data_IF_850624461295
#
_entry.id   IF_850624461295
#
_cell.length_a   1.000
_cell.length_b   1.000
_cell.length_c   1.000
_cell.angle_alpha   90.00
_cell.angle_beta   90.00
_cell.angle_gamma   90.00
#
_symmetry.space_group_name_H-M   'P 1'
#
loop_
_entity.id
_entity.type
_entity.pdbx_description
1 polymer ?
#
# COMPACT_ATOMS: atom_id res chain seq x y z
N UNK A 1 67.96 -51.91 -3.57
CA UNK A 1 67.70 -50.73 -3.75
C UNK A 1 66.41 -50.83 -4.44
N UNK A 2 65.35 -50.25 -3.36
CA UNK A 2 64.05 -51.25 -3.92
C UNK A 2 63.04 -49.57 -4.36
N UNK A 3 62.14 -50.49 -5.20
CA UNK A 3 61.34 -49.18 -5.94
C UNK A 3 60.53 -48.58 -4.95
N UNK A 4 60.11 -47.58 -4.83
CA UNK A 4 58.60 -47.20 -4.64
C UNK A 4 57.45 -46.77 -4.87
N UNK A 5 57.19 -47.96 -5.89
CA UNK A 5 55.34 -47.74 -6.24
C UNK A 5 54.23 -46.85 -5.20
N UNK A 6 53.84 -46.05 -5.25
CA UNK A 6 52.89 -45.10 -4.41
C UNK A 6 51.68 -44.84 -5.10
N UNK A 7 50.77 -45.19 -6.05
CA UNK A 7 50.11 -44.96 -6.48
C UNK A 7 49.01 -44.66 -5.00
N UNK A 8 48.31 -43.17 -4.96
CA UNK A 8 47.12 -43.33 -4.11
C UNK A 8 46.06 -41.91 -4.92
N UNK A 9 45.47 -42.20 -6.10
CA UNK A 9 44.22 -41.75 -6.40
C UNK A 9 43.51 -41.97 -5.50
N UNK A 10 43.43 -40.49 -4.38
CA UNK A 10 42.48 -40.51 -3.90
C UNK A 10 41.16 -39.56 -4.45
N UNK A 11 40.37 -40.26 -5.05
CA UNK A 11 38.85 -39.81 -5.37
C UNK A 11 38.37 -39.13 -4.18
N UNK A 12 38.63 -37.76 -3.84
CA UNK A 12 37.05 -37.05 -3.28
C UNK A 12 36.15 -37.38 -4.26
N UNK A 13 35.33 -37.72 -3.28
CA UNK A 13 33.48 -37.72 -3.24
C UNK A 13 32.89 -36.71 -2.90
N UNK A 14 31.98 -35.88 -3.30
CA UNK A 14 31.77 -34.86 -2.38
C UNK A 14 30.59 -35.43 -2.00
N UNK A 15 30.38 -35.90 -0.45
CA UNK A 15 29.03 -36.49 -0.20
C UNK A 15 28.11 -35.53 0.08
N UNK A 16 27.54 -34.80 -1.03
CA UNK A 16 26.26 -33.81 -0.82
C UNK A 16 24.96 -35.06 -0.60
N UNK A 17 25.03 -35.69 0.34
CA UNK A 17 23.67 -36.57 1.07
C UNK A 17 23.08 -36.00 2.09
N UNK A 18 23.15 -34.56 2.27
CA UNK A 18 21.83 -33.53 2.92
C UNK A 18 20.47 -33.81 2.51
N UNK A 19 19.72 -34.43 2.32
CA UNK A 19 18.31 -34.54 2.09
C UNK A 19 17.83 -33.74 3.54
N UNK A 20 17.99 -32.09 3.27
CA UNK A 20 16.86 -31.63 4.23
C UNK A 20 15.78 -31.58 3.86
N UNK A 21 15.01 -32.68 4.53
CA UNK A 21 13.81 -32.78 4.51
C UNK A 21 13.14 -31.87 5.79
N UNK A 22 12.66 -30.30 4.91
CA UNK A 22 11.93 -29.90 5.46
C UNK A 22 10.29 -29.91 5.40
N UNK A 23 9.83 -30.78 6.59
CA UNK A 23 8.75 -30.76 7.07
C UNK A 23 8.25 -29.49 7.20
N UNK A 24 7.21 -29.09 6.84
CA UNK A 24 6.69 -27.72 6.79
C UNK A 24 5.75 -28.56 7.66
N UNK A 25 6.07 -27.78 9.37
CA UNK A 25 4.66 -27.69 10.21
C UNK A 25 3.86 -27.12 9.77
N UNK A 26 2.51 -27.29 9.30
CA UNK A 26 1.39 -26.29 9.10
C UNK A 26 0.80 -26.55 10.39
N UNK A 27 1.05 -25.52 11.20
CA UNK A 27 0.19 -25.49 12.85
C UNK A 27 -1.17 -24.90 12.33
N UNK A 28 -1.76 -25.36 12.00
CA UNK A 28 -3.78 -24.60 11.82
C UNK A 28 -3.73 -24.49 13.53
N UNK A 29 -3.92 -23.13 13.43
CA UNK A 29 -4.46 -22.43 15.00
C UNK A 29 -5.72 -21.97 14.10
N UNK A 30 -7.15 -23.04 15.00
CA UNK A 30 -8.61 -22.63 14.66
C UNK A 30 -8.58 -21.24 15.00
N UNK A 31 -9.28 -19.87 14.15
CA UNK A 31 -9.47 -19.27 14.57
C UNK A 31 -10.82 -18.71 14.88
N UNK A 32 -11.51 -19.05 15.96
CA UNK A 32 -12.71 -19.30 16.41
C UNK A 32 -13.18 -17.94 17.00
N UNK A 33 -14.48 -17.42 17.44
CA UNK A 33 -15.39 -16.71 17.51
C UNK A 33 -14.47 -15.37 17.48
N UNK A 34 -15.30 -14.20 17.89
CA UNK A 34 -15.17 -12.65 17.81
C UNK A 34 -13.93 -12.40 17.06
N UNK A 35 -12.49 -13.07 17.03
CA UNK A 35 -11.55 -12.46 16.17
C UNK A 35 -11.80 -12.68 14.75
N UNK A 36 -11.91 -13.71 14.39
CA UNK A 36 -12.15 -14.65 13.23
C UNK A 36 -13.11 -13.31 12.70
N UNK A 37 -14.22 -13.24 13.04
CA UNK A 37 -15.24 -12.37 12.79
C UNK A 37 -15.28 -10.74 12.74
N UNK A 38 -14.40 -10.24 13.11
CA UNK A 38 -13.62 -9.12 13.01
C UNK A 38 -12.79 -8.96 11.80
N UNK A 39 -11.86 -10.16 11.49
CA UNK A 39 -10.90 -9.91 10.40
C UNK A 39 -11.78 -9.72 9.34
N UNK A 40 -12.85 -10.60 8.91
CA UNK A 40 -13.41 -10.81 7.83
C UNK A 40 -14.59 -9.52 7.63
N UNK A 41 -15.09 -9.04 8.57
CA UNK A 41 -15.53 -7.86 8.76
C UNK A 41 -14.56 -6.39 8.60
N UNK A 42 -13.83 -6.37 8.98
CA UNK A 42 -13.16 -5.32 8.74
C UNK A 42 -12.62 -5.17 7.07
N UNK A 43 -12.74 -3.67 6.84
CA UNK A 43 -12.43 -3.21 5.50
C UNK A 43 -10.98 -3.43 5.48
N UNK A 44 -10.27 -3.78 4.23
CA UNK A 44 -8.87 -4.00 4.09
C UNK A 44 -8.45 -2.56 4.37
N UNK A 45 -6.89 -2.24 5.04
CA UNK A 45 -6.53 -1.08 5.38
C UNK A 45 -5.60 -0.92 3.35
N UNK A 46 -5.19 0.46 3.75
CA UNK A 46 -4.63 1.06 2.34
C UNK A 46 -3.29 0.16 2.63
N UNK A 47 -2.76 0.26 3.55
CA UNK A 47 -1.26 -0.88 3.68
C UNK A 47 -1.15 -1.91 3.02
N UNK A 48 -2.76 -3.17 3.19
CA UNK A 48 -2.57 -4.48 2.53
C UNK A 48 -2.73 -4.15 0.84
N UNK A 49 -3.37 -3.29 0.29
CA UNK A 49 -3.46 -2.84 -0.96
C UNK A 49 -2.12 -2.17 -1.33
N UNK A 50 -1.36 -1.41 -1.09
CA UNK A 50 -0.12 -1.28 -1.20
C UNK A 50 0.84 -2.27 -1.33
N UNK A 51 0.61 -3.28 -0.68
CA UNK A 51 1.76 -4.44 -0.27
C UNK A 51 1.57 -5.69 -1.69
N UNK A 52 0.37 -5.14 -1.99
CA UNK A 52 -0.04 -6.10 -3.19
C UNK A 52 0.53 -5.36 -4.44
N UNK A 53 -0.05 -4.23 -4.63
CA UNK A 53 0.48 -3.28 -5.42
C UNK A 53 2.40 -3.20 -5.91
N UNK A 54 2.90 -3.38 -4.71
CA UNK A 54 4.36 -3.50 -4.45
C UNK A 54 4.90 -4.96 -5.03
N UNK A 55 3.75 -5.98 -5.12
CA UNK A 55 4.26 -8.01 -5.73
C UNK A 55 4.08 -7.58 -6.94
N UNK A 56 3.67 -6.33 -7.72
CA UNK A 56 3.24 -6.18 -8.76
C UNK A 56 2.26 -6.33 -9.92
N UNK A 57 1.54 -6.76 -8.37
CA UNK A 57 -0.27 -7.52 -9.20
C UNK A 57 -0.75 -6.03 -10.27
N UNK A 58 -1.72 -6.26 -11.22
CA UNK A 58 -2.14 -5.43 -11.55
C UNK A 58 -2.91 -4.45 -10.80
N UNK A 59 -3.24 -3.20 -10.96
CA UNK A 59 -4.00 -2.27 -10.21
C UNK A 59 -5.55 -2.49 -10.96
N UNK A 60 -5.77 -2.75 -12.16
CA UNK A 60 -6.66 -3.16 -12.79
C UNK A 60 -7.67 -4.26 -12.07
N UNK A 61 -6.80 -5.15 -11.95
CA UNK A 61 -7.19 -6.13 -10.72
C UNK A 61 -7.63 -6.00 -9.32
N UNK A 62 -6.42 -5.27 -8.77
CA UNK A 62 -6.81 -5.11 -7.52
C UNK A 62 -7.97 -4.11 -7.07
N UNK A 63 -7.97 -3.29 -8.06
CA UNK A 63 -9.53 -1.73 -7.78
C UNK A 63 -10.66 -2.63 -7.81
N UNK A 64 -10.37 -3.43 -9.00
CA UNK A 64 -11.90 -4.33 -9.65
C UNK A 64 -12.36 -5.31 -8.12
N UNK A 65 -11.53 -6.25 -7.74
CA UNK A 65 -11.66 -6.93 -6.46
C UNK A 65 -11.94 -6.27 -5.27
N UNK A 66 -10.71 -5.02 -4.82
CA UNK A 66 -10.80 -4.69 -3.51
C UNK A 66 -11.36 -3.19 -3.24
N UNK A 67 -11.45 -2.09 -4.08
CA UNK A 67 -12.80 -1.23 -4.12
C UNK A 67 -13.65 -1.31 -4.41
N UNK A 68 -14.42 -0.59 -3.54
CA UNK A 68 -16.39 -1.05 -3.24
C UNK A 68 -16.56 0.32 -3.66
N UNK A 69 -15.98 1.04 -3.96
CA UNK A 69 -16.20 2.67 -4.50
C UNK A 69 -15.22 3.52 -5.32
N UNK A 70 -15.33 4.35 -6.06
CA UNK A 70 -14.24 5.33 -6.66
C UNK A 70 -15.53 6.91 -5.85
N UNK A 71 -14.28 7.56 -5.15
CA UNK A 71 -14.89 8.91 -4.81
C UNK A 71 -14.11 10.08 -5.02
N UNK A 72 -14.60 10.97 -6.43
CA UNK A 72 -14.01 12.60 -6.72
C UNK A 72 -14.88 13.37 -6.78
N UNK A 73 -13.90 14.63 -5.81
CA UNK A 73 -14.30 16.22 -6.00
C UNK A 73 -14.61 16.55 -7.07
N UNK A 74 -15.72 16.82 -7.87
CA UNK A 74 -16.44 17.25 -8.77
C UNK A 74 -17.15 18.84 -8.58
N UNK A 75 -16.48 19.86 -9.02
CA UNK A 75 -17.00 21.12 -8.61
C UNK A 75 -16.97 21.83 -7.02
N UNK A 76 -16.05 21.09 -6.57
CA UNK A 76 -16.07 21.27 -4.61
C UNK A 76 -17.59 20.25 -3.92
N UNK A 77 -17.93 19.12 -4.70
CA UNK A 77 -18.80 18.42 -4.50
C UNK A 77 -18.10 16.94 -4.26
N UNK A 78 -18.44 16.66 -2.99
CA UNK A 78 -17.75 14.65 -3.10
C UNK A 78 -18.96 14.17 -4.06
N UNK A 79 -18.45 13.08 -4.78
CA UNK A 79 -19.19 12.35 -5.93
C UNK A 79 -19.09 10.44 -5.35
N UNK A 80 -19.97 10.34 -5.50
CA UNK A 80 -19.36 8.38 -5.07
C UNK A 80 -20.02 7.49 -6.75
N UNK A 81 -18.87 6.54 -6.73
CA UNK A 81 -19.44 5.60 -7.77
C UNK A 81 -19.27 4.49 -7.38
N UNK A 82 -19.89 3.53 -7.55
CA UNK A 82 -19.89 2.11 -7.08
C UNK A 82 -19.60 1.46 -8.12
N UNK A 83 -18.35 0.35 -7.80
CA UNK A 83 -18.08 -0.61 -8.51
C UNK A 83 -18.72 -1.91 -8.07
N UNK A 84 -19.95 -1.79 -9.19
CA UNK A 84 -21.16 -2.81 -8.91
C UNK A 84 -21.78 -2.87 -10.77
N UNK A 85 -21.29 -4.02 -11.23
CA UNK A 85 -22.20 -3.87 -12.35
C UNK A 85 -23.65 -3.66 -12.79
N UNK A 86 -24.30 -3.94 -11.80
CA UNK A 86 -25.77 -3.75 -12.13
C UNK A 86 -26.30 -2.31 -12.15
N UNK A 87 -25.24 -1.75 -11.61
CA UNK A 87 -25.49 0.23 -11.48
C UNK A 87 -24.21 0.83 -12.64
N UNK A 88 -25.10 0.44 -14.01
CA UNK A 88 -24.45 0.56 -14.80
C UNK A 88 -23.77 2.72 -15.04
N UNK A 89 -24.17 3.19 -14.97
CA UNK A 89 -23.72 4.55 -14.48
C UNK A 89 -22.37 4.20 -14.41
N UNK A 90 -22.60 4.30 -12.62
CA UNK A 90 -21.37 4.57 -11.83
C UNK A 90 -20.17 3.38 -12.09
N UNK A 91 -20.62 2.35 -12.50
CA UNK A 91 -19.55 1.30 -12.82
C UNK A 91 -18.77 1.76 -14.00
N UNK A 92 -19.35 2.17 -15.50
CA UNK A 92 -18.41 2.41 -16.25
C UNK A 92 -18.14 3.82 -15.63
N UNK A 93 -17.74 4.16 -15.02
CA UNK A 93 -16.64 5.76 -14.43
C UNK A 93 -15.80 5.23 -14.34
N UNK A 94 -15.94 4.16 -12.81
CA UNK A 94 -15.70 3.02 -12.18
C UNK A 94 -14.70 2.69 -13.05
N UNK A 95 -14.44 1.93 -13.92
CA UNK A 95 -13.87 0.89 -14.37
C UNK A 95 -13.08 2.04 -15.54
N UNK A 96 -13.68 2.86 -16.01
CA UNK A 96 -12.79 4.08 -16.86
C UNK A 96 -11.74 4.78 -16.04
N UNK A 97 -12.09 5.01 -14.69
CA UNK A 97 -10.58 5.57 -13.82
C UNK A 97 -9.65 4.59 -14.02
N UNK A 98 -10.28 3.31 -13.63
CA UNK A 98 -9.42 2.37 -12.99
C UNK A 98 -8.67 1.90 -14.56
N UNK A 99 -8.90 1.76 -15.51
CA UNK A 99 -8.42 1.31 -17.02
C UNK A 99 -7.40 2.51 -17.13
N UNK A 100 -7.56 3.87 -16.57
CA UNK A 100 -6.62 4.79 -17.15
C UNK A 100 -5.51 4.49 -16.09
N UNK A 101 -5.59 4.26 -14.79
CA UNK A 101 -4.73 3.95 -13.63
C UNK A 101 -4.10 2.72 -14.66
N UNK A 102 -4.51 2.06 -15.01
CA UNK A 102 -3.38 0.86 -15.50
C UNK A 102 -2.99 0.92 -16.83
N UNK A 103 -3.32 2.02 -17.76
CA UNK A 103 -2.55 1.88 -18.83
C UNK A 103 -1.60 2.86 -18.31
N UNK A 104 -1.19 3.41 -17.10
CA UNK A 104 -0.15 4.69 -16.32
C UNK A 104 0.76 3.61 -16.10
N UNK A 105 0.25 2.22 -15.28
CA UNK A 105 1.07 1.10 -14.70
C UNK A 105 2.12 0.63 -16.12
N UNK A 106 1.04 0.26 -16.98
CA UNK A 106 1.63 -0.11 -18.29
C UNK A 106 2.82 0.26 -18.65
N UNK A 107 3.10 1.78 -18.42
CA UNK A 107 3.70 2.08 -19.18
C UNK A 107 4.92 2.25 -18.15
N UNK A 108 4.91 1.78 -16.88
CA UNK A 108 5.90 1.81 -15.78
C UNK A 108 6.34 3.40 -15.12
N UNK A 109 5.18 4.26 -15.36
CA UNK A 109 5.15 5.23 -14.72
C UNK A 109 3.94 5.91 -13.27
N UNK A 110 3.05 4.94 -13.20
CA UNK A 110 2.41 5.14 -12.05
C UNK A 110 3.34 4.28 -10.31
N UNK A 111 3.02 5.36 -9.53
CA UNK A 111 3.74 5.43 -8.35
C UNK A 111 2.88 5.12 -7.48
N UNK A 112 2.97 4.16 -6.50
CA UNK A 112 2.53 4.09 -5.34
C UNK A 112 2.76 3.82 -3.49
N UNK A 113 3.15 4.97 -3.26
CA UNK A 113 4.35 5.11 -2.05
C UNK A 113 3.72 5.80 -0.43
N UNK A 114 3.65 5.79 0.29
CA UNK A 114 3.20 6.44 1.67
C UNK A 114 3.77 8.11 1.65
N UNK A 115 3.14 8.69 1.99
CA UNK A 115 3.39 10.46 1.88
C UNK A 115 4.84 10.34 3.14
N UNK A 116 5.91 10.58 3.20
CA UNK A 116 6.53 10.87 4.09
C UNK A 116 6.77 12.00 4.09
N UNK A 117 6.16 12.22 5.45
CA UNK A 117 6.36 13.87 6.40
C UNK A 117 7.17 13.95 8.08
N UNK A 118 7.51 15.16 8.11
CA UNK A 118 7.99 15.24 9.60
C UNK A 118 6.97 16.23 10.28
N UNK A 119 6.48 15.05 11.54
CA UNK A 119 6.23 15.48 12.80
C UNK A 119 7.35 16.59 13.51
N UNK A 120 7.15 17.73 13.98
CA UNK A 120 7.93 18.52 14.84
C UNK A 120 7.45 18.87 15.96
N UNK A 121 8.11 18.41 17.22
CA UNK A 121 7.56 18.86 18.22
C UNK A 121 8.77 19.61 19.30
N UNK A 122 8.21 20.77 20.04
CA UNK A 122 9.49 21.41 20.40
C UNK A 122 9.18 21.36 21.85
N UNK A 123 10.08 21.03 23.05
CA UNK A 123 10.59 21.01 24.59
C UNK A 123 11.18 21.88 25.24
N UNK A 124 11.00 22.23 26.31
CA UNK A 124 11.86 23.37 27.29
C UNK A 124 13.02 22.14 27.43
N UNK A 125 14.57 22.76 27.41
CA UNK A 125 15.77 21.92 27.35
C UNK A 125 15.77 21.54 29.05
N UNK A 126 15.66 22.35 29.56
CA UNK A 126 15.41 22.21 31.31
C UNK A 126 14.78 20.96 31.85
N UNK A 127 13.26 20.44 30.79
CA UNK A 127 13.05 19.66 31.28
C UNK A 127 12.78 18.22 31.04
N UNK A 128 14.39 18.08 30.41
CA UNK A 128 14.69 16.66 29.47
C UNK A 128 15.92 16.45 30.63
N UNK A 129 16.14 15.38 31.53
CA UNK A 129 17.26 14.64 31.59
C UNK A 129 17.65 13.83 31.14
N UNK A 130 19.29 13.55 31.29
CA UNK A 130 20.04 13.05 30.62
C UNK A 130 19.71 11.74 30.03
N UNK A 131 19.21 10.49 30.31
CA UNK A 131 18.35 9.37 29.87
C UNK A 131 17.65 10.16 29.62
N UNK A 132 16.48 10.94 29.37
CA UNK A 132 15.78 11.17 29.00
C UNK A 132 16.35 11.81 27.56
N UNK A 133 16.95 12.42 27.47
CA UNK A 133 17.88 12.81 25.73
C UNK A 133 18.47 11.44 25.23
N UNK A 134 19.02 10.85 26.06
CA UNK A 134 19.25 9.41 25.21
C UNK A 134 18.56 8.12 24.40
N UNK A 135 17.20 8.44 25.40
CA UNK A 135 16.02 7.82 24.94
C UNK A 135 15.31 8.84 23.60
N UNK A 136 15.28 10.14 23.51
CA UNK A 136 14.52 10.88 22.40
C UNK A 136 15.26 10.68 21.45
N UNK A 137 16.93 10.82 21.69
CA UNK A 137 17.88 10.48 20.53
C UNK A 137 17.66 9.01 19.65
N UNK A 138 17.45 8.16 20.26
CA UNK A 138 16.82 6.82 19.65
C UNK A 138 15.83 6.84 18.84
N UNK A 139 14.67 7.81 18.92
CA UNK A 139 13.53 7.90 17.99
C UNK A 139 13.16 9.07 17.15
N UNK A 140 13.98 10.28 17.53
CA UNK A 140 13.56 11.58 16.90
C UNK A 140 15.24 12.25 16.32
N UNK A 141 15.31 13.08 15.81
CA UNK A 141 16.11 13.86 15.18
C UNK A 141 16.12 14.92 16.33
N UNK A 142 17.26 15.25 17.41
CA UNK A 142 17.04 15.91 17.66
C UNK A 142 17.89 17.32 17.56
N UNK A 143 17.37 18.13 17.32
CA UNK A 143 18.08 19.53 17.53
C UNK A 143 17.89 20.63 18.80
N UNK A 144 18.97 21.05 19.30
CA UNK A 144 19.34 22.08 19.97
C UNK A 144 19.24 23.41 19.75
N UNK A 145 17.87 24.44 20.22
CA UNK A 145 17.75 25.80 20.16
C UNK A 145 18.50 26.62 20.74
N UNK A 146 19.40 27.20 21.47
CA UNK A 146 20.48 27.88 22.08
C UNK A 146 19.63 29.13 22.33
N UNK A 147 19.05 30.26 21.41
CA UNK A 147 18.30 30.95 21.66
C UNK A 147 16.73 30.79 22.52
N UNK A 148 16.36 29.61 22.05
CA UNK A 148 14.99 29.94 23.14
C UNK A 148 15.05 28.45 24.03
N UNK A 149 16.30 28.07 24.24
CA UNK A 149 16.84 26.71 25.93
C UNK A 149 15.47 25.78 25.38
N UNK A 150 15.54 25.27 23.51
CA UNK A 150 14.80 23.99 23.70
C UNK A 150 15.37 23.05 22.88
N UNK A 151 14.70 22.08 22.90
CA UNK A 151 15.04 21.14 21.95
C UNK A 151 13.74 20.75 20.80
N UNK A 152 14.41 20.49 19.62
CA UNK A 152 13.58 20.48 18.68
C UNK A 152 13.35 19.17 18.11
N UNK A 153 12.73 18.55 18.49
CA UNK A 153 12.26 17.12 17.82
C UNK A 153 11.67 16.68 16.51
N UNK A 154 12.49 15.85 16.18
CA UNK A 154 11.86 15.82 14.16
C UNK A 154 11.71 13.94 13.94
N UNK A 155 10.26 14.00 13.86
CA UNK A 155 10.24 12.23 13.64
C UNK A 155 9.47 12.25 12.39
N UNK A 156 10.22 11.29 11.95
CA UNK A 156 10.12 10.96 9.57
C UNK A 156 8.22 10.02 10.47
N UNK A 157 7.06 9.97 10.09
CA UNK A 157 6.01 9.60 9.72
C UNK A 157 5.52 8.95 8.52
N UNK A 158 4.87 8.12 8.54
CA UNK A 158 4.46 7.57 7.16
C UNK A 158 3.10 7.94 7.05
N UNK A 159 2.81 8.97 5.93
CA UNK A 159 1.33 9.51 5.98
C UNK A 159 0.37 8.05 5.34
N UNK A 160 -0.52 8.76 4.77
CA UNK A 160 -1.26 7.56 3.50
C UNK A 160 -0.91 7.25 2.44
N UNK A 161 -1.16 6.56 1.70
CA UNK A 161 -0.51 5.83 0.42
C UNK A 161 -1.22 6.61 -0.23
N UNK A 162 -0.60 7.74 -1.67
CA UNK A 162 -1.14 8.24 -2.49
C UNK A 162 -0.51 7.09 -4.02
N UNK A 163 -1.26 6.96 -4.95
CA UNK A 163 -0.50 6.67 -5.70
C UNK A 163 -0.91 8.03 -7.65
N UNK A 164 0.18 8.11 -7.70
CA UNK A 164 0.57 9.13 -8.76
C UNK A 164 0.73 8.61 -10.12
N UNK A 165 1.23 9.33 -10.99
CA UNK A 165 1.43 9.56 -12.12
C UNK A 165 3.15 10.27 -12.72
N UNK A 166 3.57 10.83 -11.04
CA UNK A 166 4.51 11.54 -10.59
C UNK A 166 5.79 11.11 -9.62
N UNK A 167 6.33 11.17 -9.47
CA UNK A 167 7.46 10.84 -8.31
C UNK A 167 6.83 11.41 -7.59
N UNK A 168 6.54 10.96 -5.86
CA UNK A 168 5.74 11.67 -5.00
C UNK A 168 7.32 12.51 -4.03
N UNK A 169 8.42 12.37 -4.59
CA UNK A 169 9.58 12.86 -4.11
C UNK A 169 9.94 14.46 -4.24
N UNK A 170 9.30 14.62 -5.48
CA UNK A 170 9.23 16.25 -5.99
C UNK A 170 8.10 17.28 -5.37
N UNK A 171 7.70 16.50 -5.16
CA UNK A 171 6.63 17.37 -4.28
C UNK A 171 7.04 18.46 -3.07
N UNK A 172 6.35 19.52 -2.98
CA UNK A 172 7.27 20.65 -1.91
C UNK A 172 6.86 20.70 -1.07
N UNK A 173 7.46 20.94 0.35
CA UNK A 173 7.16 20.62 1.42
C UNK A 173 5.66 20.89 2.41
N UNK A 174 5.04 22.20 1.01
CA UNK A 174 3.87 22.87 1.48
C UNK A 174 2.90 22.06 0.77
N UNK A 175 2.94 21.66 -0.73
CA UNK A 175 2.15 20.65 -1.17
C UNK A 175 1.99 19.48 -0.75
N UNK A 176 3.36 18.85 0.02
CA UNK A 176 3.13 17.39 1.19
C UNK A 176 2.26 17.88 2.32
N UNK A 177 2.54 18.78 2.90
CA UNK A 177 1.82 19.31 4.15
C UNK A 177 0.46 19.06 3.86
N UNK A 178 -0.21 19.83 2.71
CA UNK A 178 -1.44 20.12 2.41
C UNK A 178 -2.23 18.65 2.23
N UNK A 179 -1.38 17.86 1.01
CA UNK A 179 -2.21 16.53 0.91
C UNK A 179 -2.16 15.77 2.26
N UNK A 180 -1.41 15.88 2.81
CA UNK A 180 -1.74 15.11 4.57
C UNK A 180 -2.81 15.45 5.35
N UNK A 181 -2.46 17.00 5.46
CA UNK A 181 -3.93 17.67 6.23
C UNK A 181 -5.04 17.21 5.79
N UNK A 182 -5.07 17.04 3.83
CA UNK A 182 -6.46 16.59 3.04
C UNK A 182 -6.74 14.86 3.53
N UNK A 183 -5.31 14.43 4.00
CA UNK A 183 -5.75 12.63 4.12
C UNK A 183 -5.95 12.29 5.50
N UNK A 184 -5.77 13.27 6.79
CA UNK A 184 -6.11 13.29 7.69
C UNK A 184 -7.61 12.90 8.16
N UNK A 185 -8.11 13.65 7.53
CA UNK A 185 -9.75 13.51 7.49
C UNK A 185 -10.88 12.03 6.75
N UNK A 186 -9.39 11.37 5.71
CA UNK A 186 -10.40 10.16 4.99
C UNK A 186 -10.44 8.58 6.17
N UNK A 187 -10.53 7.65 5.61
CA UNK A 187 -10.72 6.55 6.57
C UNK A 187 -9.38 5.79 6.27
N UNK A 188 -9.28 5.16 7.07
CA UNK A 188 -7.98 4.11 7.16
C UNK A 188 -7.99 2.98 6.17
N UNK A 189 -9.31 2.77 5.19
CA UNK A 189 -9.51 2.16 4.45
C UNK A 189 -9.73 2.88 2.64
N UNK A 190 -9.48 3.89 2.76
CA UNK A 190 -9.34 5.28 1.49
C UNK A 190 -7.80 4.94 0.85
N UNK A 191 -7.67 4.92 -0.13
CA UNK A 191 -6.65 4.72 -1.40
C UNK A 191 -6.68 5.89 -2.32
N UNK A 192 -5.86 7.26 -1.94
CA UNK A 192 -5.95 8.39 -2.32
C UNK A 192 -4.98 8.17 -3.75
N UNK A 193 -5.41 8.67 -4.64
CA UNK A 193 -4.35 8.87 -5.72
C UNK A 193 -4.86 10.69 -6.45
N UNK A 194 -3.81 11.07 -7.21
CA UNK A 194 -3.36 12.26 -8.08
C UNK A 194 -3.05 11.51 -9.15
N UNK A 195 -3.99 12.11 -10.35
CA UNK A 195 -2.87 12.14 -11.82
C UNK A 195 -2.99 13.28 -12.55
N UNK A 196 -2.04 13.66 -12.15
CA UNK A 196 -1.46 15.40 -13.05
C UNK A 196 -0.87 15.56 -14.18
N UNK A 197 -1.30 16.94 -14.88
CA UNK A 197 -0.84 17.42 -16.29
C UNK A 197 0.70 16.91 -16.43
N UNK A 198 1.16 16.83 -17.77
CA UNK A 198 2.56 17.16 -17.79
C UNK A 198 3.42 15.82 -17.32
N UNK A 199 2.87 14.97 -17.02
CA UNK A 199 3.24 13.23 -16.75
C UNK A 199 2.29 12.17 -17.53
N UNK A 200 2.85 11.16 -17.81
CA UNK A 200 1.87 10.10 -18.61
C UNK A 200 0.76 9.83 -18.14
N UNK A 201 -0.50 9.93 -18.82
CA UNK A 201 -1.60 9.56 -18.27
C UNK A 201 -2.21 11.60 -17.97
N UNK A 202 -1.74 11.76 -17.66
CA UNK A 202 -2.05 13.81 -17.37
C UNK A 202 -2.77 14.29 -18.16
N UNK A 203 -2.98 13.72 -19.66
CA UNK A 203 -4.12 14.47 -20.35
C UNK A 203 -5.33 14.30 -19.91
N UNK A 204 -5.87 13.33 -18.97
CA UNK A 204 -7.02 13.03 -18.09
C UNK A 204 -6.75 13.20 -16.37
N UNK A 205 -6.31 14.49 -16.12
CA UNK A 205 -6.10 14.91 -14.78
C UNK A 205 -7.70 14.53 -13.95
N UNK A 206 -7.15 13.67 -12.66
CA UNK A 206 -7.59 13.32 -11.61
C UNK A 206 -7.56 13.02 -10.31
N UNK A 207 -8.21 13.00 -9.66
CA UNK A 207 -8.38 13.51 -8.22
C UNK A 207 -8.59 12.43 -7.60
N UNK A 208 -8.86 11.75 -6.76
CA UNK A 208 -9.47 10.87 -5.46
C UNK A 208 -9.17 9.65 -5.21
N UNK A 209 -10.34 9.15 -4.16
CA UNK A 209 -9.66 8.16 -3.38
C UNK A 209 -10.60 7.07 -3.65
N UNK A 210 -10.14 5.49 -3.53
CA UNK A 210 -10.89 3.99 -3.51
C UNK A 210 -11.24 3.79 -2.13
N UNK A 211 -12.52 3.52 -2.07
CA UNK A 211 -12.79 2.94 -0.49
C UNK A 211 -12.75 1.54 -0.64
N UNK A 212 -11.75 0.82 0.12
CA UNK A 212 -11.21 -0.41 0.18
C UNK A 212 -12.66 -1.65 0.82
N UNK A 213 -12.83 -2.59 0.33
CA UNK A 213 -14.10 -3.60 0.65
C UNK A 213 -13.29 -4.46 2.33
N UNK A 214 -13.79 -5.19 2.52
CA UNK A 214 -13.97 -6.27 3.60
C UNK A 214 -13.73 -7.58 3.23
N UNK A 215 -12.57 -8.41 3.72
CA UNK A 215 -12.83 -9.68 3.13
C UNK A 215 -14.34 -10.10 2.95
N UNK A 216 -15.49 -10.58 3.80
CA UNK A 216 -16.35 -10.81 3.78
C UNK A 216 -17.24 -10.45 2.39
N UNK A 217 -17.15 -8.55 2.13
CA UNK A 217 -17.46 -7.99 1.14
C UNK A 217 -17.29 -8.27 -0.57
N UNK A 218 -16.13 -8.82 0.04
CA UNK A 218 -15.43 -8.93 -1.40
C UNK A 218 -15.88 -10.59 -1.97
N UNK A 219 -15.96 -11.52 -0.61
CA UNK A 219 -16.72 -12.54 -1.22
C UNK A 219 -18.24 -12.53 -1.80
N UNK A 220 -18.73 -11.70 -1.01
CA UNK A 220 -20.26 -11.54 -1.42
C UNK A 220 -20.08 -10.95 -3.31
N UNK A 221 -19.32 -9.78 -2.97
CA UNK A 221 -18.90 -9.14 -4.36
C UNK A 221 -18.84 -10.29 -5.60
N UNK A 222 -17.91 -11.22 -5.16
CA UNK A 222 -17.55 -12.29 -6.17
C UNK A 222 -18.36 -13.16 -6.59
N UNK A 223 -19.59 -13.75 -5.61
CA UNK A 223 -20.62 -14.33 -5.30
C UNK A 223 -21.67 -13.90 -6.62
N UNK A 224 -22.02 -12.42 -5.95
CA UNK A 224 -23.16 -11.72 -7.21
C UNK A 224 -22.99 -11.63 -8.73
N UNK A 225 -21.21 -11.36 -8.27
CA UNK A 225 -21.15 -10.75 -9.94
C UNK A 225 -20.80 -12.08 -11.04
N UNK A 226 -20.84 -13.66 -10.05
CA UNK A 226 -20.83 -14.91 -10.95
C UNK A 226 -22.39 -15.06 -11.25
N UNK A 227 -23.12 -14.83 -10.43
CA UNK A 227 -24.68 -15.12 -10.18
C UNK A 227 -25.88 -14.22 -10.74
N UNK A 228 -25.31 -13.12 -10.40
CA UNK A 228 -26.79 -12.53 -10.47
C UNK A 228 -26.20 -10.93 -11.34
N UNK A 229 -24.90 -10.65 -11.25
CA UNK A 229 -24.62 -9.23 -11.89
C UNK A 229 -23.34 -9.35 -12.77
N UNK A 230 -23.38 -10.00 -13.67
CA UNK A 230 -22.15 -10.46 -14.12
C UNK A 230 -21.58 -9.18 -14.96
N UNK A 231 -20.18 -8.76 -14.69
CA UNK A 231 -19.56 -7.83 -16.02
C UNK A 231 -20.01 -8.01 -17.33
N UNK A 232 -19.92 -9.16 -17.76
CA UNK A 232 -19.89 -9.57 -19.02
C UNK A 232 -21.02 -10.54 -19.57
N UNK A 233 -21.86 -10.15 -20.48
CA UNK A 233 -23.09 -11.46 -20.88
C UNK A 233 -22.22 -12.00 -21.96
N UNK A 234 -22.38 -13.33 -21.91
CA UNK A 234 -22.05 -14.33 -23.15
C UNK A 234 -23.40 -14.59 -23.24
N UNK A 235 -23.69 -13.89 -24.69
CA UNK A 235 -25.11 -14.41 -25.27
C UNK A 235 -24.35 -16.10 -25.61
N UNK A 236 -25.50 -17.15 -25.09
CA UNK A 236 -25.27 -18.70 -25.45
C UNK A 236 -26.01 -18.32 -26.68
N UNK A 237 -25.19 -18.70 -28.12
CA UNK A 237 -25.94 -18.84 -29.10
C UNK A 237 -26.41 -20.37 -29.47
#
# INVERSE_FOLDING_TARGET
>A
TPALTGDASKTLMPIFGGSMAENPTISIVPMEGEECTKRLLTPYQETKFLLLLRQRYDIDLLLRLMAQELRITVHGQEQAYRNRPADRTDYELFRRVVTHLSSIQDQNELHAEPLVYYRTWTIPANSVTAEGFQALQKEYLVTYNQKDNTYTLRKQVLGRTLITNYDPAILSSEERARLIEESEDGHLNDVSFDIRPGHVGGEYPIKGDFRLRSFNTILNFLGQSIGEDPEYHVDKD
#
